data_IF_077252199050
#
_entry.id   IF_077252199050
#
_cell.length_a   1.000
_cell.length_b   1.000
_cell.length_c   1.000
_cell.angle_alpha   90.00
_cell.angle_beta   90.00
_cell.angle_gamma   90.00
#
_symmetry.space_group_name_H-M   'P 1'
#
loop_
_entity.id
_entity.type
_entity.pdbx_description
1 polymer ?
#
# COMPACT_ATOMS: atom_id res chain seq x y z
N UNK A 1 -10.60 -11.05 25.54
CA UNK A 1 -9.76 -10.37 24.69
C UNK A 1 -10.85 -9.58 23.83
N UNK A 2 -11.11 -8.21 23.95
CA UNK A 2 -12.37 -6.95 23.39
C UNK A 2 -12.83 -7.62 22.38
N UNK A 3 -14.32 -7.85 22.50
CA UNK A 3 -15.59 -8.02 21.52
C UNK A 3 -14.97 -6.49 20.19
N UNK A 4 -15.01 -5.23 20.52
CA UNK A 4 -14.47 -4.60 19.71
C UNK A 4 -13.31 -4.26 18.88
N UNK A 5 -12.41 -5.10 19.39
CA UNK A 5 -11.05 -5.25 18.55
C UNK A 5 -11.06 -6.60 17.93
N UNK A 6 -11.59 -7.69 18.25
CA UNK A 6 -11.80 -8.99 17.05
C UNK A 6 -12.87 -8.46 16.34
N UNK A 7 -13.83 -8.16 16.38
CA UNK A 7 -15.42 -7.50 14.57
C UNK A 7 -14.28 -6.32 14.22
N UNK A 8 -13.38 -5.48 14.63
CA UNK A 8 -12.93 -4.23 13.47
C UNK A 8 -11.78 -5.13 12.80
N UNK A 9 -10.92 -6.26 13.60
CA UNK A 9 -10.23 -7.23 12.09
C UNK A 9 -10.85 -7.56 11.43
N UNK A 10 -12.23 -8.45 12.33
CA UNK A 10 -12.83 -8.74 10.78
C UNK A 10 -13.16 -7.69 9.92
N UNK A 11 -13.66 -5.99 10.45
CA UNK A 11 -13.95 -5.08 9.39
C UNK A 11 -12.83 -4.44 8.56
N UNK A 12 -11.78 -4.68 8.73
CA UNK A 12 -10.69 -4.37 8.31
C UNK A 12 -10.58 -5.15 6.76
N UNK A 13 -10.77 -6.65 7.03
CA UNK A 13 -10.34 -7.51 6.21
C UNK A 13 -11.50 -7.21 4.89
N UNK A 14 -12.90 -7.07 5.46
CA UNK A 14 -14.21 -6.80 4.55
C UNK A 14 -13.76 -5.60 3.91
N UNK A 15 -13.06 -5.08 4.13
CA UNK A 15 -12.91 -3.77 2.51
C UNK A 15 -12.33 -4.29 1.44
N UNK A 16 -11.39 -5.03 1.91
CA UNK A 16 -10.54 -5.46 0.46
C UNK A 16 -11.43 -6.78 -0.14
N UNK A 17 -12.49 -7.31 0.63
CA UNK A 17 -13.39 -8.56 -0.36
C UNK A 17 -14.53 -7.40 -0.23
N UNK A 18 -15.04 -6.81 -0.01
CA UNK A 18 -15.89 -5.49 -0.77
C UNK A 18 -15.41 -5.48 -1.82
N UNK A 19 -14.10 -4.49 -1.65
CA UNK A 19 -13.42 -3.69 -3.22
C UNK A 19 -13.39 -4.41 -4.44
N UNK A 20 -12.57 -5.58 -3.80
CA UNK A 20 -12.53 -6.91 -5.01
C UNK A 20 -14.46 -7.02 -5.60
N UNK A 21 -15.27 -7.63 -4.83
CA UNK A 21 -16.74 -7.41 -5.44
C UNK A 21 -17.02 -6.28 -5.80
N UNK A 22 -16.78 -4.74 -5.72
CA UNK A 22 -17.56 -3.78 -6.44
C UNK A 22 -16.45 -3.76 -8.07
N UNK A 23 -15.33 -4.28 -7.76
CA UNK A 23 -14.80 -4.33 -9.12
C UNK A 23 -15.30 -5.22 -9.75
N UNK A 24 -15.26 -6.10 -9.54
CA UNK A 24 -15.91 -8.02 -10.33
C UNK A 24 -17.15 -7.51 -10.66
N UNK A 25 -17.96 -6.92 -9.85
CA UNK A 25 -19.77 -6.56 -10.10
C UNK A 25 -19.65 -5.31 -11.14
N UNK A 26 -18.65 -4.27 -11.26
CA UNK A 26 -18.58 -2.51 -12.07
C UNK A 26 -18.18 -3.45 -13.72
N UNK A 27 -18.22 -4.37 -14.51
CA UNK A 27 -18.39 -4.41 -15.73
C UNK A 27 -17.69 -3.86 -16.81
N UNK A 28 -18.22 -2.74 -16.55
CA UNK A 28 -18.16 -1.44 -17.26
C UNK A 28 -17.01 -0.86 -17.09
N UNK A 29 -16.36 -0.35 -15.67
CA UNK A 29 -15.39 0.15 -15.44
C UNK A 29 -14.07 -0.78 -15.87
N UNK A 30 -14.09 -1.96 -15.15
CA UNK A 30 -13.08 -3.14 -16.04
C UNK A 30 -13.19 -2.87 -17.20
N UNK A 31 -14.08 -3.02 -18.28
CA UNK A 31 -13.99 -3.12 -19.88
C UNK A 31 -13.18 -1.88 -20.01
N UNK A 32 -13.52 -1.01 -19.79
CA UNK A 32 -13.18 0.34 -19.73
C UNK A 32 -11.33 0.66 -19.66
N UNK A 33 -11.29 0.02 -18.34
CA UNK A 33 -9.69 -0.41 -18.06
C UNK A 33 -9.02 -0.86 -18.83
N UNK A 34 -9.42 -2.22 -19.27
CA UNK A 34 -9.00 -2.84 -20.12
C UNK A 34 -8.71 -2.24 -21.50
N UNK A 35 -9.30 -2.04 -21.78
CA UNK A 35 -9.51 -0.98 -23.54
C UNK A 35 -8.77 0.33 -23.24
N UNK A 36 -8.68 1.41 -22.20
CA UNK A 36 -7.49 2.28 -21.70
C UNK A 36 -6.18 1.31 -21.69
N UNK A 37 -5.80 0.69 -21.42
CA UNK A 37 -4.77 -0.21 -21.57
C UNK A 37 -4.11 -0.73 -23.00
N UNK A 38 -5.36 -0.88 -22.97
CA UNK A 38 -4.23 -1.67 -24.88
C UNK A 38 -4.67 -0.41 -25.80
N UNK A 39 -5.51 0.90 -25.56
CA UNK A 39 -5.15 1.73 -26.48
C UNK A 39 -3.94 2.62 -26.33
N UNK A 40 -3.09 2.43 -24.97
CA UNK A 40 -2.54 3.67 -24.37
C UNK A 40 -1.02 2.09 -24.67
N UNK A 41 -1.24 1.41 -24.86
CA UNK A 41 0.42 0.56 -25.04
C UNK A 41 0.29 0.37 -26.66
N UNK A 42 -0.59 0.36 -27.32
CA UNK A 42 -0.84 0.97 -28.83
C UNK A 42 -0.22 2.42 -28.89
N UNK A 43 -0.17 2.97 -28.72
CA UNK A 43 -0.51 4.43 -28.66
C UNK A 43 1.26 4.66 -27.95
N UNK A 44 1.45 4.26 -27.15
CA UNK A 44 3.12 4.85 -26.26
C UNK A 44 4.43 3.68 -26.74
N UNK A 45 3.55 2.18 -27.36
CA UNK A 45 5.31 1.47 -27.28
C UNK A 45 4.83 1.04 -29.30
N UNK A 46 4.03 1.19 -30.10
CA UNK A 46 3.90 1.17 -31.69
C UNK A 46 3.20 -0.26 -31.36
N UNK A 47 2.36 -0.93 -30.54
CA UNK A 47 1.97 -2.35 -30.54
C UNK A 47 0.71 -2.68 -31.16
N UNK A 48 0.61 -3.53 -31.78
CA UNK A 48 -0.79 -3.97 -32.28
C UNK A 48 -1.51 -4.56 -30.99
N UNK A 49 -2.93 -5.02 -30.87
CA UNK A 49 -3.41 -5.37 -30.23
C UNK A 49 -2.97 -6.53 -29.62
N UNK A 50 -2.82 -7.96 -30.72
CA UNK A 50 -2.30 -9.08 -29.66
C UNK A 50 -0.92 -8.99 -28.95
N UNK A 51 0.37 -8.19 -29.22
CA UNK A 51 1.37 -7.86 -28.72
C UNK A 51 1.10 -7.18 -27.17
N UNK A 52 -0.17 -6.34 -27.01
CA UNK A 52 -0.60 -5.38 -25.89
C UNK A 52 -1.38 -6.26 -25.02
N UNK A 53 -1.96 -7.00 -25.54
CA UNK A 53 -2.55 -7.78 -24.47
C UNK A 53 -1.41 -8.64 -23.85
N UNK A 54 -0.68 -9.57 -24.86
CA UNK A 54 0.56 -10.17 -23.76
C UNK A 54 1.24 -9.24 -22.33
N UNK A 55 1.65 -8.35 -23.28
CA UNK A 55 2.56 -7.40 -22.61
C UNK A 55 1.42 -6.79 -21.19
N UNK A 56 0.48 -7.01 -21.76
CA UNK A 56 -0.47 -6.40 -20.39
C UNK A 56 -0.38 -7.31 -19.12
N UNK A 57 -0.63 -8.83 -19.82
CA UNK A 57 -0.63 -9.69 -18.72
C UNK A 57 0.44 -9.73 -18.03
N UNK A 58 1.49 -9.92 -18.80
CA UNK A 58 3.39 -9.59 -17.94
C UNK A 58 3.73 -8.85 -17.35
N UNK A 59 2.87 -7.46 -17.29
CA UNK A 59 2.88 -6.30 -16.37
C UNK A 59 1.94 -6.64 -15.16
N UNK A 60 0.59 -7.22 -15.29
CA UNK A 60 -0.03 -7.67 -13.84
C UNK A 60 0.87 -8.35 -13.37
N UNK A 61 1.52 -9.95 -13.79
CA UNK A 61 2.01 -10.87 -13.02
C UNK A 61 3.40 -10.43 -12.77
N UNK A 62 4.40 -9.81 -13.41
CA UNK A 62 5.16 -8.55 -12.65
C UNK A 62 4.65 -7.89 -11.45
N UNK A 63 3.92 -6.95 -11.24
CA UNK A 63 3.85 -6.88 -10.21
C UNK A 63 2.64 -7.00 -9.35
N UNK A 64 2.46 -8.38 -9.07
CA UNK A 64 2.01 -9.35 -8.56
C UNK A 64 3.22 -9.84 -8.04
N UNK A 65 4.58 -10.08 -8.47
CA UNK A 65 5.99 -10.32 -7.81
C UNK A 65 6.36 -9.77 -7.08
N UNK A 66 6.10 -8.34 -7.57
CA UNK A 66 7.12 -7.53 -7.29
C UNK A 66 7.01 -7.24 -5.50
N UNK A 67 7.75 -6.88 -4.82
CA UNK A 67 7.81 -6.67 -3.19
C UNK A 67 7.07 -5.51 -3.01
N UNK A 68 6.30 -6.25 -1.77
CA UNK A 68 5.84 -4.94 -0.95
C UNK A 68 6.50 -4.48 0.16
N UNK A 69 7.02 -3.28 0.21
CA UNK A 69 7.96 -2.68 0.73
C UNK A 69 6.78 -1.75 1.73
N UNK A 70 7.34 -1.13 2.87
CA UNK A 70 7.26 -0.04 3.73
C UNK A 70 8.94 0.44 4.43
N UNK A 71 8.93 1.72 3.81
CA UNK A 71 9.94 2.81 4.21
C UNK A 71 9.54 3.10 5.39
N UNK A 72 10.81 3.32 6.22
CA UNK A 72 11.24 3.86 7.54
C UNK A 72 12.02 4.49 7.61
N UNK A 73 12.49 5.59 8.52
CA UNK A 73 13.50 7.14 8.68
C UNK A 73 13.91 5.91 10.42
N UNK A 74 14.89 5.32 10.81
CA UNK A 74 15.98 4.74 11.63
C UNK A 74 15.75 5.08 12.66
N UNK A 75 15.61 6.66 12.92
CA UNK A 75 15.56 7.28 13.82
C UNK A 75 14.32 7.66 14.52
N UNK A 76 13.01 7.02 13.40
CA UNK A 76 12.06 7.51 13.66
C UNK A 76 11.51 6.13 14.85
N UNK A 77 11.54 5.00 14.12
CA UNK A 77 11.30 3.58 14.01
C UNK A 77 11.84 2.91 15.66
N UNK A 78 12.78 3.30 15.69
CA UNK A 78 14.00 2.47 16.68
C UNK A 78 14.38 3.96 17.95
N UNK A 79 13.97 4.93 17.84
CA UNK A 79 13.95 5.74 18.25
C UNK A 79 13.39 5.68 20.13
N UNK A 80 12.37 4.87 20.01
CA UNK A 80 11.28 4.31 21.15
C UNK A 80 11.21 2.80 21.40
N UNK A 81 10.62 2.31 22.05
CA UNK A 81 10.31 0.32 22.15
C UNK A 81 9.82 0.40 20.84
N UNK A 82 9.77 -0.25 20.14
CA UNK A 82 9.18 -0.70 19.00
C UNK A 82 8.34 -1.74 19.35
N UNK A 83 6.91 -1.37 19.03
CA UNK A 83 5.36 -1.99 19.39
C UNK A 83 5.41 -3.44 18.36
N UNK A 84 4.84 -4.60 18.89
CA UNK A 84 5.09 -5.72 18.07
C UNK A 84 4.37 -5.74 16.57
N UNK A 85 4.18 -4.81 16.03
CA UNK A 85 3.43 -4.53 14.64
C UNK A 85 3.85 -3.41 14.43
N UNK A 86 3.15 -3.01 12.66
CA UNK A 86 3.51 -1.79 12.21
C UNK A 86 2.03 -1.03 12.15
N UNK A 87 2.32 0.50 13.18
CA UNK A 87 1.12 1.50 13.56
C UNK A 87 0.80 2.41 12.36
N UNK A 88 -0.46 2.43 11.70
CA UNK A 88 -0.84 4.04 10.79
C UNK A 88 -0.69 5.25 11.34
N UNK A 89 -1.27 6.04 11.29
CA UNK A 89 -1.09 7.52 11.48
C UNK A 89 -2.46 7.51 12.69
N UNK A 90 -3.42 6.95 12.73
CA UNK A 90 -4.53 6.92 13.65
C UNK A 90 -4.13 5.99 14.98
N UNK A 91 -3.47 5.30 14.98
CA UNK A 91 -2.71 4.45 16.05
C UNK A 91 -1.78 5.52 17.05
N UNK A 92 -1.16 6.56 16.66
CA UNK A 92 -0.06 7.22 16.98
C UNK A 92 -0.10 8.13 17.81
N UNK A 93 0.18 8.17 19.25
CA UNK A 93 0.26 9.54 19.96
C UNK A 93 -0.09 10.68 19.67
N UNK A 94 -0.46 11.78 19.21
CA UNK A 94 0.52 13.15 19.04
C UNK A 94 -0.18 12.92 17.63
N UNK A 95 -0.93 12.44 16.85
CA UNK A 95 -1.40 12.72 15.34
C UNK A 95 -1.88 14.00 15.01
N UNK A 96 -2.10 15.02 16.05
CA UNK A 96 -2.62 16.34 16.20
C UNK A 96 -2.67 17.21 15.38
N UNK A 97 -1.53 16.86 14.14
CA UNK A 97 -1.57 17.95 12.84
C UNK A 97 -3.20 17.64 12.17
N UNK A 98 -4.36 18.00 12.26
CA UNK A 98 -5.54 18.38 12.62
C UNK A 98 -5.75 18.29 10.42
N UNK A 99 -4.79 19.06 9.71
CA UNK A 99 -4.75 19.26 8.21
C UNK A 99 -4.49 17.72 7.77
N UNK A 100 -3.62 17.23 8.08
CA UNK A 100 -3.19 15.81 7.58
C UNK A 100 -3.97 14.96 8.08
N UNK A 101 -4.60 14.13 8.94
CA UNK A 101 -5.46 13.66 9.53
C UNK A 101 -6.86 13.82 8.69
N UNK A 102 -7.36 14.99 8.59
CA UNK A 102 -8.62 15.27 7.96
C UNK A 102 -8.43 15.10 6.09
N UNK A 103 -6.85 15.30 5.31
CA UNK A 103 -6.70 14.97 4.17
C UNK A 103 -6.46 13.31 4.35
N UNK A 104 -5.48 12.50 4.99
CA UNK A 104 -6.25 11.50 5.15
C UNK A 104 -7.39 10.55 5.49
N UNK A 105 -7.95 11.08 6.03
CA UNK A 105 -9.29 10.87 6.66
C UNK A 105 -10.40 10.54 5.34
N UNK A 106 -9.79 11.75 4.89
CA UNK A 106 -11.68 12.03 3.07
C UNK A 106 -10.87 11.23 1.76
N UNK A 107 -9.17 10.91 1.78
CA UNK A 107 -9.10 9.78 0.93
C UNK A 107 -9.52 8.57 1.16
N UNK A 108 -9.02 8.03 2.66
CA UNK A 108 -9.69 6.77 2.74
C UNK A 108 -11.15 6.56 2.45
N UNK A 109 -11.81 7.51 3.02
CA UNK A 109 -13.26 8.11 3.03
C UNK A 109 -13.92 7.62 1.00
N UNK A 110 -12.75 8.15 0.47
CA UNK A 110 -13.37 7.87 -1.03
C UNK A 110 -13.13 7.17 -1.58
N UNK A 111 -11.67 6.33 -0.91
CA UNK A 111 -11.28 4.90 -1.44
C UNK A 111 -12.34 3.75 -0.96
N UNK A 112 -12.74 4.02 0.50
CA UNK A 112 -13.09 2.51 1.25
C UNK A 112 -14.71 2.74 1.92
N UNK A 113 -14.97 3.85 1.78
CA UNK A 113 -16.78 4.23 2.35
C UNK A 113 -17.04 4.00 3.38
N UNK A 114 -16.02 4.35 4.57
CA UNK A 114 -16.05 4.37 5.86
C UNK A 114 -18.04 4.63 6.70
N UNK A 115 -17.83 5.84 6.30
CA UNK A 115 -18.76 6.25 6.48
C UNK A 115 -20.49 6.02 5.89
N UNK A 116 -20.33 5.22 4.98
CA UNK A 116 -21.16 4.54 3.88
C UNK A 116 -21.98 5.78 3.47
N UNK A 117 -21.70 6.84 3.49
CA UNK A 117 -22.39 8.02 2.93
C UNK A 117 -22.20 8.11 1.61
N UNK A 118 -23.38 8.24 0.31
CA UNK A 118 -23.04 7.73 -0.76
C UNK A 118 -22.79 6.15 -1.21
N UNK A 119 -22.75 5.25 -0.33
CA UNK A 119 -22.50 4.03 -1.10
C UNK A 119 -24.00 3.40 -2.10
N UNK A 120 -23.92 3.46 -3.22
CA UNK A 120 -24.77 2.79 -3.62
C UNK A 120 -24.14 0.89 -3.64
N UNK A 121 -23.11 0.64 -2.57
CA UNK A 121 -22.57 -0.81 -2.38
C UNK A 121 -23.08 -2.09 -2.38
N UNK A 122 -22.99 -3.22 -3.46
CA UNK A 122 -23.32 -4.37 -2.90
C UNK A 122 -22.38 -5.13 -2.17
N UNK A 123 -23.18 -5.28 -1.05
CA UNK A 123 -22.73 -6.09 0.04
C UNK A 123 -23.82 -6.30 1.12
N UNK A 124 -23.24 -7.50 2.13
CA UNK A 124 -24.60 -7.10 3.40
C UNK A 124 -24.00 -6.57 4.30
N UNK A 125 -25.12 -5.94 4.07
CA UNK A 125 -25.53 -4.89 5.57
C UNK A 125 -24.85 -4.95 7.01
N UNK A 126 -25.10 -6.10 7.19
CA UNK A 126 -23.57 -6.39 8.80
C UNK A 126 -22.30 -5.97 8.73
N UNK A 127 -21.87 -6.19 7.19
CA UNK A 127 -20.02 -5.67 6.80
C UNK A 127 -20.01 -3.97 6.84
N UNK A 128 -21.46 -3.62 6.06
CA UNK A 128 -21.33 -2.04 6.49
C UNK A 128 -21.55 -0.88 7.23
N UNK A 129 -22.14 -1.88 8.56
CA UNK A 129 -22.43 -1.63 9.87
C UNK A 129 -21.13 -2.15 10.60
N UNK A 130 -20.63 -2.80 10.25
CA UNK A 130 -18.91 -2.68 10.70
C UNK A 130 -17.95 -1.82 10.65
N UNK A 131 -18.32 -1.76 8.94
CA UNK A 131 -17.28 -0.47 8.34
C UNK A 131 -17.08 0.52 9.09
N UNK A 132 -18.56 0.77 8.89
CA UNK A 132 -19.13 2.26 9.88
C UNK A 132 -18.91 2.55 11.34
N UNK A 133 -18.83 1.58 11.87
CA UNK A 133 -19.21 1.34 13.57
C UNK A 133 -17.51 1.44 13.91
N UNK A 134 -16.29 0.72 13.15
CA UNK A 134 -14.78 0.59 13.72
C UNK A 134 -14.22 1.35 12.68
N UNK A 135 -14.64 2.17 11.60
CA UNK A 135 -13.44 2.70 10.14
C UNK A 135 -14.29 4.08 10.44
N UNK A 136 -15.29 4.59 10.56
CA UNK A 136 -15.57 6.03 10.58
C UNK A 136 -14.90 6.67 11.74
N UNK A 137 -14.02 7.52 11.77
CA UNK A 137 -13.65 8.63 12.67
C UNK A 137 -14.50 9.02 14.10
N UNK A 138 -15.55 9.53 13.22
CA UNK A 138 -16.55 9.91 13.70
C UNK A 138 -17.86 9.11 15.03
N UNK A 139 -17.17 7.81 14.73
CA UNK A 139 -18.29 6.51 15.67
C UNK A 139 -17.57 6.51 16.92
N UNK A 140 -18.47 6.17 17.75
CA UNK A 140 -18.43 5.94 18.93
C UNK A 140 -17.57 4.71 19.26
N UNK A 141 -17.75 3.75 18.22
CA UNK A 141 -16.77 2.48 17.90
C UNK A 141 -15.69 2.65 17.51
N UNK A 142 -15.19 3.55 16.73
CA UNK A 142 -13.96 3.82 16.38
C UNK A 142 -12.76 2.97 16.71
N UNK A 143 -12.13 2.20 15.48
CA UNK A 143 -10.71 1.33 16.16
C UNK A 143 -9.85 1.80 15.22
N UNK A 144 -8.99 2.64 15.57
CA UNK A 144 -7.97 3.52 15.09
C UNK A 144 -6.91 1.93 13.48
N UNK A 145 -6.99 0.61 14.92
CA UNK A 145 -6.36 -0.02 13.81
C UNK A 145 -7.26 -0.17 12.64
N UNK A 146 -8.29 -0.12 12.49
CA UNK A 146 -9.05 -1.07 11.28
C UNK A 146 -8.33 -0.23 10.16
N UNK A 147 -7.31 1.05 10.45
CA UNK A 147 -7.70 1.70 9.33
C UNK A 147 -6.27 1.21 8.42
N UNK A 148 -5.86 1.57 7.20
CA UNK A 148 -5.03 0.60 6.82
C UNK A 148 -3.57 1.37 7.50
N UNK A 149 -2.71 0.85 6.92
CA UNK A 149 -1.29 0.62 7.35
C UNK A 149 -0.85 1.17 5.78
N UNK A 150 0.21 1.86 5.46
CA UNK A 150 1.00 2.11 3.82
C UNK A 150 2.71 1.65 3.61
N UNK A 151 2.22 1.01 2.50
CA UNK A 151 3.84 0.64 2.00
C UNK A 151 3.09 1.18 0.45
N UNK A 152 4.38 0.33 -0.29
CA UNK A 152 4.35 0.41 -1.78
C UNK A 152 5.37 -0.76 -2.34
N UNK A 153 4.50 -0.68 -4.01
CA UNK A 153 4.98 -2.16 -4.45
C UNK A 153 6.34 -1.17 -4.88
N UNK A 154 7.56 -2.50 -4.86
CA UNK A 154 9.11 -1.79 -5.51
C UNK A 154 9.12 -2.48 -7.20
N UNK A 155 8.15 -2.02 -7.30
CA UNK A 155 8.60 -2.69 -9.09
C UNK A 155 9.31 -2.19 -9.73
N UNK A 156 10.17 -0.62 -9.22
CA UNK A 156 11.48 -0.75 -9.78
C UNK A 156 12.69 -1.10 -9.55
N UNK A 157 12.44 -1.85 -8.67
CA UNK A 157 14.26 -2.60 -7.65
C UNK A 157 14.36 -1.12 -7.07
N UNK A 158 13.87 -0.22 -6.77
CA UNK A 158 14.67 0.93 -6.13
C UNK A 158 15.47 0.58 -5.00
N UNK A 159 16.72 0.47 -4.87
CA UNK A 159 17.63 0.15 -3.49
C UNK A 159 17.12 0.72 -2.10
N UNK A 160 16.59 1.56 -2.50
CA UNK A 160 15.90 2.56 -1.47
C UNK A 160 14.33 2.22 -0.46
N UNK A 161 13.95 1.23 -1.40
CA UNK A 161 12.54 0.46 -1.23
C UNK A 161 11.73 1.30 -1.86
N UNK A 162 10.33 1.23 -2.32
CA UNK A 162 9.19 1.83 -3.29
C UNK A 162 9.14 3.13 -3.18
N UNK A 163 9.04 3.76 -1.58
CA UNK A 163 9.05 5.23 -1.43
C UNK A 163 9.86 5.40 -0.86
N UNK A 164 11.10 5.23 -0.94
CA UNK A 164 12.34 5.63 -0.66
C UNK A 164 12.78 7.24 -0.92
N UNK A 165 13.13 7.52 0.39
CA UNK A 165 13.09 9.19 0.22
C UNK A 165 13.22 9.76 1.20
N UNK A 166 13.46 11.57 1.24
CA UNK A 166 13.35 12.31 2.50
C UNK A 166 12.47 12.36 3.57
N UNK A 167 11.04 11.28 2.81
CA UNK A 167 10.04 12.04 3.56
C UNK A 167 10.08 10.72 4.16
N UNK A 168 9.74 9.50 3.84
CA UNK A 168 10.02 7.88 4.54
C UNK A 168 10.71 7.78 4.97
N UNK A 169 12.44 7.83 4.55
CA UNK A 169 13.35 6.85 4.58
C UNK A 169 14.10 6.25 3.49
N UNK A 170 15.38 5.78 3.35
CA UNK A 170 15.93 4.96 2.79
C UNK A 170 16.16 3.34 3.25
N UNK A 171 15.43 3.54 4.15
CA UNK A 171 15.18 1.94 4.80
C UNK A 171 14.45 1.28 4.99
N UNK A 172 14.04 0.26 4.57
CA UNK A 172 12.54 -0.53 4.54
C UNK A 172 12.61 -1.75 5.11
N UNK A 173 11.10 -2.00 5.08
CA UNK A 173 10.75 -3.10 5.36
C UNK A 173 10.32 -4.20 4.02
N UNK A 174 10.89 -5.33 3.61
CA UNK A 174 10.22 -6.08 2.78
C UNK A 174 8.61 -7.19 3.31
N UNK A 175 7.55 -6.94 2.98
CA UNK A 175 6.64 -7.84 3.50
C UNK A 175 6.48 -9.01 2.77
N UNK A 176 5.96 -9.84 3.49
CA UNK A 176 5.56 -11.37 2.96
C UNK A 176 4.47 -11.54 2.03
N UNK A 177 4.63 -12.42 1.25
CA UNK A 177 4.19 -12.63 0.04
C UNK A 177 2.46 -12.74 0.64
N UNK A 178 1.72 -13.17 1.34
CA UNK A 178 0.51 -13.14 1.90
C UNK A 178 0.09 -11.82 2.40
N UNK A 179 0.83 -11.22 2.65
CA UNK A 179 0.33 -9.75 2.82
C UNK A 179 -0.35 -8.82 1.72
N UNK A 180 0.06 -9.17 0.11
CA UNK A 180 -0.51 -8.75 -0.87
C UNK A 180 -1.84 -8.61 -1.06
N UNK A 181 -2.30 -10.21 -0.71
CA UNK A 181 -3.85 -10.43 -0.76
C UNK A 181 -4.80 -9.82 0.21
N UNK A 182 -4.10 -8.71 1.32
CA UNK A 182 -4.77 -7.83 1.76
C UNK A 182 -4.60 -6.40 1.62
N UNK A 183 -4.30 -6.22 0.61
CA UNK A 183 -3.76 -4.83 -0.42
C UNK A 183 -4.94 -4.44 -1.03
N UNK A 184 -5.46 -3.29 -0.93
CA UNK A 184 -5.66 -2.18 -2.15
C UNK A 184 -4.72 -1.68 -3.05
N UNK A 185 -4.46 -1.10 -4.00
CA UNK A 185 -3.65 -0.82 -4.41
C UNK A 185 -3.92 0.88 -5.57
N UNK A 186 -3.10 1.84 -5.52
CA UNK A 186 -3.33 2.80 -6.46
C UNK A 186 -1.89 2.89 -6.86
N UNK A 187 -2.39 3.95 -8.35
CA UNK A 187 -1.25 3.84 -9.35
C UNK A 187 -0.10 4.81 -8.96
N UNK A 188 -0.71 6.09 -8.01
CA UNK A 188 0.16 7.00 -7.21
C UNK A 188 -0.60 7.31 -5.97
N UNK A 189 0.30 8.57 -5.19
CA UNK A 189 -0.02 8.81 -3.59
C UNK A 189 -1.77 9.07 -3.83
N UNK A 190 -2.59 8.02 -2.53
CA UNK A 190 -3.94 8.43 -2.96
C UNK A 190 -4.72 9.90 -2.32
N UNK A 191 -3.15 10.52 -1.54
CA UNK A 191 -3.27 11.82 -1.48
C UNK A 191 -3.60 12.60 -3.04
N UNK A 192 -3.18 12.74 -3.63
CA UNK A 192 -3.33 13.10 -5.44
C UNK A 192 -4.65 12.92 -6.04
N UNK A 193 -5.60 11.83 -5.16
CA UNK A 193 -7.04 12.01 -5.37
C UNK A 193 -7.96 12.64 -4.44
N UNK A 194 -7.48 12.75 -3.17
CA UNK A 194 -8.22 13.06 -2.50
C UNK A 194 -9.64 13.95 -2.28
N UNK A 195 -9.42 14.62 -3.43
CA UNK A 195 -9.84 15.87 -3.96
C UNK A 195 -10.99 14.71 -5.18
N UNK A 196 -10.82 13.73 -6.04
CA UNK A 196 -11.29 13.36 -6.87
C UNK A 196 -12.35 12.31 -6.26
N UNK A 197 -14.15 12.61 -6.83
CA UNK A 197 -15.16 12.21 -6.24
C UNK A 197 -15.42 10.64 -6.79
N UNK A 198 -14.09 10.34 -8.11
CA UNK A 198 -14.39 9.00 -8.41
C UNK A 198 -13.15 8.13 -8.13
N UNK A 199 -12.16 8.15 -6.76
CA UNK A 199 -11.48 7.93 -6.30
C UNK A 199 -10.98 6.15 -6.01
N UNK A 200 -12.75 5.89 -5.61
CA UNK A 200 -12.51 4.35 -5.82
C UNK A 200 -12.81 4.05 -7.04
N UNK A 201 -12.87 4.53 -7.84
CA UNK A 201 -12.64 3.84 -9.44
C UNK A 201 -11.34 3.90 -9.88
N UNK A 202 -10.00 4.03 -8.70
CA UNK A 202 -9.27 4.39 -8.97
C UNK A 202 -8.03 2.78 -8.08
N UNK A 203 -8.61 2.20 -7.28
CA UNK A 203 -8.83 1.37 -6.35
C UNK A 203 -8.63 0.09 -7.02
N UNK A 204 -7.57 -0.39 -7.33
CA UNK A 204 -7.32 -2.35 -7.42
C UNK A 204 -7.00 -3.14 -6.11
N UNK A 205 -7.53 -4.57 -6.35
CA UNK A 205 -6.81 -5.43 -5.63
C UNK A 205 -5.85 -6.21 -5.87
N UNK A 206 -5.30 -7.05 -5.29
CA UNK A 206 -4.37 -7.64 -5.69
C UNK A 206 -4.91 -8.50 -7.07
N UNK A 207 -6.22 -8.96 -7.28
CA UNK A 207 -6.70 -9.72 -8.49
C UNK A 207 -6.70 -9.04 -9.75
N UNK A 208 -7.09 -7.63 -9.62
CA UNK A 208 -7.25 -6.58 -10.69
C UNK A 208 -6.13 -5.94 -10.90
N UNK A 209 -5.12 -6.19 -10.86
CA UNK A 209 -3.95 -5.19 -11.13
C UNK A 209 -3.98 -4.37 -12.52
N UNK A 210 -4.92 -4.58 -13.43
CA UNK A 210 -5.05 -3.99 -14.45
C UNK A 210 -5.40 -2.34 -14.24
N UNK A 211 -6.50 -2.17 -13.45
CA UNK A 211 -6.83 -0.99 -12.71
C UNK A 211 -5.56 -0.04 -12.61
N UNK A 212 -4.14 -0.84 -11.91
CA UNK A 212 -3.24 0.20 -11.91
C UNK A 212 -3.02 0.67 -12.82
N UNK A 213 -2.09 -0.56 -13.65
CA UNK A 213 -2.10 -0.04 -14.79
C UNK A 213 -2.58 0.96 -15.80
N UNK A 214 -3.69 0.85 -16.06
CA UNK A 214 -4.91 1.95 -16.82
C UNK A 214 -4.51 3.65 -16.17
N UNK A 215 -4.52 3.40 -14.59
CA UNK A 215 -4.27 4.71 -14.24
C UNK A 215 -2.41 4.74 -13.98
N UNK A 216 -1.76 4.34 -14.25
CA UNK A 216 0.14 4.80 -14.62
C UNK A 216 -0.14 5.75 -15.36
N UNK A 217 1.01 6.84 -15.21
CA UNK A 217 1.21 7.97 -15.89
C UNK A 217 2.12 7.55 -17.11
N UNK A 218 1.89 7.76 -18.11
CA UNK A 218 3.04 7.62 -19.49
C UNK A 218 4.43 7.06 -18.51
N UNK A 219 5.27 8.31 -18.20
CA UNK A 219 6.91 7.49 -17.57
C UNK A 219 6.65 6.35 -17.12
N UNK A 220 5.41 6.37 -16.06
CA UNK A 220 5.54 4.94 -15.17
C UNK A 220 4.80 3.57 -16.01
N UNK A 221 4.27 3.62 -17.31
CA UNK A 221 4.06 2.68 -17.95
C UNK A 221 5.33 2.30 -18.95
N UNK A 222 6.03 3.46 -19.45
CA UNK A 222 7.51 3.16 -19.82
C UNK A 222 8.35 2.35 -19.04
N UNK A 223 8.66 2.48 -18.27
CA UNK A 223 8.93 2.40 -16.73
C UNK A 223 8.47 0.56 -15.98
N UNK A 224 7.64 0.62 -16.21
CA UNK A 224 7.32 -0.73 -15.68
C UNK A 224 7.32 -1.79 -16.92
N UNK A 225 7.22 -1.50 -18.44
CA UNK A 225 7.47 -2.08 -19.49
C UNK A 225 8.70 -2.40 -18.88
N UNK A 226 9.83 -1.38 -19.29
CA UNK A 226 11.44 -1.60 -19.10
C UNK A 226 11.83 -2.96 -18.05
N UNK A 227 11.15 -2.90 -16.89
CA UNK A 227 11.26 -4.03 -15.42
C UNK A 227 10.84 -4.94 -16.48
N UNK A 228 9.38 -5.10 -16.93
CA UNK A 228 8.98 -6.42 -17.30
C UNK A 228 10.23 -7.16 -18.32
N UNK A 229 10.93 -6.32 -19.16
CA UNK A 229 11.65 -6.41 -20.44
C UNK A 229 12.87 -6.80 -19.49
N UNK A 230 13.46 -6.62 -18.60
CA UNK A 230 14.70 -6.79 -17.94
C UNK A 230 14.71 -6.40 -16.31
N UNK A 231 13.67 -7.74 -15.22
CA UNK A 231 13.41 -7.89 -13.74
C UNK A 231 14.82 -7.23 -13.83
N UNK A 232 16.04 -7.04 -13.50
CA UNK A 232 17.30 -7.11 -12.75
C UNK A 232 17.36 -5.98 -13.03
N UNK A 233 17.36 -5.31 -14.31
CA UNK A 233 17.48 -3.54 -13.54
C UNK A 233 17.33 -2.90 -12.41
N UNK A 234 17.98 -1.75 -12.37
CA UNK A 234 17.29 -0.69 -11.23
C UNK A 234 17.26 0.56 -11.26
N UNK A 235 16.23 0.74 -11.04
CA UNK A 235 15.44 2.33 -11.50
C UNK A 235 15.13 3.17 -10.38
N UNK A 236 15.89 4.29 -9.74
CA UNK A 236 15.56 5.22 -9.23
C UNK A 236 14.98 6.09 -9.81
N UNK A 237 13.78 6.15 -8.86
CA UNK A 237 12.42 6.73 -9.69
C UNK A 237 11.66 7.14 -8.42
N UNK A 238 10.90 8.81 -8.23
CA UNK A 238 10.11 8.71 -7.56
C UNK A 238 8.45 8.66 -7.48
N UNK A 239 8.61 6.96 -8.09
CA UNK A 239 6.83 6.49 -8.39
C UNK A 239 6.81 5.29 -8.47
N UNK A 240 6.17 5.42 -7.37
CA UNK A 240 5.64 3.63 -6.46
C UNK A 240 4.29 4.08 -6.37
N UNK A 241 4.15 3.17 -6.81
CA UNK A 241 2.29 2.00 -6.54
C UNK A 241 2.25 2.16 -5.19
N UNK A 242 1.03 2.82 -4.82
CA UNK A 242 0.82 2.95 -3.23
C UNK A 242 -0.10 1.65 -2.98
N UNK A 243 0.65 0.92 -1.63
CA UNK A 243 -0.43 -0.11 -0.99
C UNK A 243 -1.25 0.37 -0.02
N UNK A 244 -2.47 0.44 -0.12
CA UNK A 244 -3.27 0.57 1.33
C UNK A 244 -3.44 -0.76 2.02
N UNK A 245 -2.79 -1.55 3.00
CA UNK A 245 -2.19 -2.65 3.58
C UNK A 245 -3.34 -2.80 4.77
N UNK A 246 -4.85 -3.89 4.71
CA UNK A 246 -5.63 -3.81 5.32
C UNK A 246 -5.14 -5.42 6.25
N UNK A 247 -5.32 -4.70 7.87
CA UNK A 247 -5.13 -5.71 8.99
C UNK A 247 -4.07 -5.37 9.62
N UNK A 248 -4.01 -6.05 10.70
CA UNK A 248 -2.71 -6.40 11.74
C UNK A 248 -1.16 -6.70 10.57
N UNK A 249 -0.23 -5.56 10.77
CA UNK A 249 1.00 -6.22 10.30
C UNK A 249 1.91 -6.42 11.66
N UNK A 250 2.27 -7.93 11.99
CA UNK A 250 2.67 -8.21 13.06
C UNK A 250 4.43 -8.43 12.33
N UNK A 251 5.50 -7.71 13.11
CA UNK A 251 7.25 -7.84 12.64
C UNK A 251 7.43 -9.52 12.58
N UNK A 252 6.55 -10.65 13.77
CA UNK A 252 7.44 -12.14 13.66
C UNK A 252 6.58 -12.72 12.39
N UNK A 253 5.63 -12.35 12.08
CA UNK A 253 5.10 -13.17 11.08
C UNK A 253 4.93 -12.58 9.79
N UNK A 254 4.62 -11.28 9.67
CA UNK A 254 4.56 -10.62 7.96
C UNK A 254 6.09 -10.04 7.20
N UNK A 255 6.73 -9.40 8.11
CA UNK A 255 8.18 -9.26 7.07
C UNK A 255 8.83 -10.32 7.58
N UNK A 256 9.49 -10.15 6.01
CA UNK A 256 10.44 -11.05 5.24
C UNK A 256 11.89 -10.48 6.03
N UNK A 257 11.96 -9.59 5.06
CA UNK A 257 13.37 -8.85 5.50
C UNK A 257 13.43 -7.40 5.54
N UNK A 258 14.77 -6.70 6.20
CA UNK A 258 14.77 -5.60 6.79
C UNK A 258 15.45 -5.04 6.08
N UNK A 259 15.81 -3.76 5.19
CA UNK A 259 16.91 -3.32 4.74
C UNK A 259 17.20 -1.71 5.64
N UNK A 260 18.62 -1.23 5.81
CA UNK A 260 18.92 -0.51 6.54
C UNK A 260 19.84 0.14 5.89
N UNK A 261 20.02 1.09 5.53
CA UNK A 261 20.44 2.17 4.84
C UNK A 261 21.38 2.92 5.68
N UNK A 262 22.66 2.90 5.62
CA UNK A 262 23.56 3.75 5.86
C UNK A 262 23.50 5.10 6.65
N UNK A 263 23.11 5.91 5.14
CA UNK A 263 22.56 7.55 5.13
C UNK A 263 21.80 7.65 6.56
N UNK A 264 20.43 6.43 6.35
CA UNK A 264 19.53 7.20 6.87
C UNK A 264 20.10 6.70 8.90
N UNK A 265 20.63 5.56 8.92
CA UNK A 265 21.74 5.29 10.49
C UNK A 265 22.46 6.65 10.39
N UNK A 266 23.28 7.53 9.85
CA UNK A 266 23.98 8.27 9.88
C UNK A 266 23.53 9.43 10.40
N UNK A 267 21.69 9.91 10.36
CA UNK A 267 21.40 11.04 11.17
C UNK A 267 20.76 10.61 12.13
N UNK A 268 21.23 9.05 13.54
CA UNK A 268 21.15 9.07 14.64
C UNK A 268 22.20 9.64 15.12
N UNK A 269 22.09 10.49 16.62
CA UNK A 269 23.02 10.48 17.66
C UNK A 269 24.17 9.32 17.91
N UNK A 270 23.89 8.52 17.88
CA UNK A 270 24.54 7.30 18.57
C UNK A 270 23.89 5.96 17.56
N UNK A 271 25.25 6.18 16.70
CA UNK A 271 24.95 5.21 15.44
C UNK A 271 24.97 3.39 16.03
N UNK A 272 26.25 3.64 17.07
CA UNK A 272 26.56 1.89 17.68
C UNK A 272 25.22 1.70 18.43
N UNK A 273 25.10 2.61 19.50
CA UNK A 273 23.56 2.10 20.20
C UNK A 273 22.33 1.71 19.08
N UNK A 274 22.50 2.67 18.16
CA UNK A 274 21.06 2.62 17.22
C UNK A 274 21.50 0.99 16.36
N UNK A 275 22.80 0.70 15.73
CA UNK A 275 22.78 -0.69 15.67
C UNK A 275 22.55 -1.92 16.66
N UNK A 276 22.67 -1.48 17.79
CA UNK A 276 22.72 -2.73 18.83
C UNK A 276 20.87 -2.77 18.80
N UNK A 277 20.23 -1.92 18.64
CA UNK A 277 18.69 -1.90 18.54
C UNK A 277 18.40 -2.54 17.34
N UNK A 278 18.59 -2.20 16.80
CA UNK A 278 18.09 -2.65 15.54
C UNK A 278 18.29 -3.97 15.16
N UNK A 279 19.62 -4.89 15.65
CA UNK A 279 20.33 -5.74 16.06
C UNK A 279 19.27 -6.95 17.13
N UNK A 280 19.15 -6.56 18.12
CA UNK A 280 18.13 -6.60 19.55
C UNK A 280 16.84 -6.90 18.48
N UNK A 281 16.33 -6.16 17.92
CA UNK A 281 14.77 -6.24 17.00
C UNK A 281 14.97 -7.34 15.76
N UNK A 282 15.98 -7.19 15.09
CA UNK A 282 16.06 -8.33 14.30
C UNK A 282 16.19 -9.91 14.85
N UNK A 283 16.95 -9.83 15.98
CA UNK A 283 16.99 -11.10 16.92
C UNK A 283 15.36 -11.25 17.25
N UNK A 284 14.83 -10.56 18.34
CA UNK A 284 13.63 -10.97 18.68
C UNK A 284 12.57 -11.30 18.04
N UNK A 285 12.33 -10.56 16.72
CA UNK A 285 11.40 -10.99 15.61
C UNK A 285 11.82 -12.13 14.13
N UNK A 286 13.15 -12.35 14.83
CA UNK A 286 13.78 -13.17 13.38
C UNK A 286 13.68 -12.25 11.98
N UNK A 287 14.10 -11.33 11.38
CA UNK A 287 13.90 -10.70 10.98
C UNK A 287 15.32 -10.68 10.58
N UNK A 288 15.66 -11.15 9.26
CA UNK A 288 17.28 -11.04 8.54
C UNK A 288 17.36 -9.19 8.51
N UNK A 289 18.63 -8.93 9.04
CA UNK A 289 19.09 -7.12 8.56
C UNK A 289 19.64 -7.07 7.98
N UNK A 290 19.95 -6.60 6.68
CA UNK A 290 20.55 -6.31 5.78
C UNK A 290 21.18 -4.30 5.63
N UNK A 291 22.52 -4.20 5.76
CA UNK A 291 23.08 -3.18 6.13
C UNK A 291 23.34 -2.52 4.28
N UNK A 292 23.27 -1.29 3.84
CA UNK A 292 23.05 -0.99 2.70
C UNK A 292 23.91 0.52 2.67
#
# INVERSE_FOLDING_TARGET
MDENKVLSRLASSDVVALKHKEINDNTFQSALDEHNILMRLSRVFGLDVVPSDQLRKDMIEFLQKSDLTVNFKVSGMFASKVRGGLLNTFERPGSSNNGYLQTRNRAEEGMFGYSSKGSRAKGSQAVFDRLKAFGNRDSEDFVASMRPKYGALNYTNDPNGAAGGPVYGRSYMVLKEHIKHNCTYTAMDSFAYASNPSIGDKVASFLNMDRVIANLNDTQLRLLKAMVDNPDAKKTRNHYIEAQIHGEIRFDRDVDSMYIDNMDLSTCDNQREMRKRIESFSRKYKIPVHYK
#
